data_IF_651247749011
#
_entry.id   IF_651247749011
#
_cell.length_a   1.000
_cell.length_b   1.000
_cell.length_c   1.000
_cell.angle_alpha   90.00
_cell.angle_beta   90.00
_cell.angle_gamma   90.00
#
_symmetry.space_group_name_H-M   'P 1'
#
loop_
_entity.id
_entity.type
_entity.pdbx_description
1 polymer ?
#
# COMPACT_ATOMS: atom_id res chain seq x y z
N UNK A 1 -10.86 18.27 8.00
CA UNK A 1 -9.98 17.41 8.31
C UNK A 1 -10.40 16.10 8.46
N UNK A 2 -9.71 14.73 8.18
CA UNK A 2 -10.12 13.20 7.90
C UNK A 2 -9.74 12.48 9.37
N UNK A 3 -10.64 12.51 10.39
CA UNK A 3 -10.20 11.34 11.48
C UNK A 3 -10.73 10.24 11.33
N UNK A 4 -9.81 9.70 11.62
CA UNK A 4 -10.00 8.25 11.92
C UNK A 4 -9.49 7.48 13.38
N UNK A 5 -10.52 6.59 14.10
CA UNK A 5 -10.30 6.20 15.70
C UNK A 5 -9.95 7.31 16.61
N UNK A 6 -10.37 8.63 16.04
CA UNK A 6 -9.89 10.05 17.00
C UNK A 6 -8.82 10.68 16.76
N UNK A 7 -7.84 9.72 15.37
CA UNK A 7 -6.85 10.54 15.52
C UNK A 7 -6.70 11.29 13.85
N UNK A 8 -6.31 12.27 14.09
CA UNK A 8 -6.13 12.88 12.65
C UNK A 8 -5.27 12.34 11.99
N UNK A 9 -5.74 12.35 10.60
CA UNK A 9 -5.08 11.67 9.36
C UNK A 9 -4.61 12.56 8.29
N UNK A 10 -5.72 13.59 7.81
CA UNK A 10 -5.72 14.44 6.67
C UNK A 10 -6.29 15.59 7.22
N UNK A 11 -5.35 16.77 7.09
CA UNK A 11 -5.87 18.15 6.54
C UNK A 11 -6.20 18.11 4.77
N UNK A 12 -7.74 18.83 4.38
CA UNK A 12 -7.73 18.69 2.99
C UNK A 12 -8.69 20.39 3.29
N UNK A 13 -8.75 20.69 2.00
CA UNK A 13 -9.52 21.59 1.41
C UNK A 13 -10.50 21.22 0.09
N UNK A 14 -11.19 22.40 0.26
CA UNK A 14 -12.59 21.86 -1.08
C UNK A 14 -11.89 22.90 -1.86
N UNK A 15 -11.09 23.68 -1.91
CA UNK A 15 -10.80 24.70 -3.23
C UNK A 15 -10.41 23.79 -4.30
N UNK A 16 -11.08 24.12 -5.57
CA UNK A 16 -10.52 23.07 -6.55
C UNK A 16 -9.24 23.56 -6.83
N UNK A 17 -8.55 22.20 -7.76
CA UNK A 17 -7.14 22.13 -8.32
C UNK A 17 -7.36 21.57 -9.80
N UNK A 18 -6.21 21.76 -10.33
CA UNK A 18 -5.53 21.82 -11.60
C UNK A 18 -4.97 20.36 -11.51
N UNK A 19 -4.88 19.74 -12.76
CA UNK A 19 -3.80 18.28 -12.51
C UNK A 19 -2.41 19.27 -12.65
N UNK A 20 -2.12 20.44 -12.85
CA UNK A 20 -0.80 21.19 -12.93
C UNK A 20 0.09 21.00 -11.39
N UNK A 21 -1.31 21.25 -10.38
CA UNK A 21 -1.18 21.44 -8.86
C UNK A 21 -0.58 19.69 -8.25
N UNK A 22 -1.13 18.91 -9.04
CA UNK A 22 -0.35 17.70 -8.55
C UNK A 22 1.01 17.43 -8.81
N UNK A 23 1.72 17.64 -9.93
CA UNK A 23 2.95 17.63 -10.47
C UNK A 23 3.97 17.75 -9.36
N UNK A 24 3.69 18.60 -8.60
CA UNK A 24 5.16 18.58 -7.77
C UNK A 24 4.85 18.05 -6.32
N UNK A 25 3.75 17.22 -5.99
CA UNK A 25 3.40 16.48 -4.99
C UNK A 25 3.62 14.68 -5.56
N UNK A 26 3.10 14.95 -6.83
CA UNK A 26 3.31 13.65 -7.59
C UNK A 26 5.11 13.01 -8.01
N UNK A 27 5.95 14.12 -8.40
CA UNK A 27 7.18 13.58 -8.42
C UNK A 27 8.01 13.70 -7.17
N UNK A 28 7.73 14.74 -5.78
CA UNK A 28 8.07 14.24 -4.68
C UNK A 28 7.91 12.72 -4.12
N UNK A 29 6.48 11.99 -4.55
CA UNK A 29 6.52 10.51 -4.00
C UNK A 29 7.34 9.85 -4.41
N UNK A 30 7.68 10.24 -6.08
CA UNK A 30 8.75 9.13 -6.80
C UNK A 30 9.90 9.38 -6.52
N UNK A 31 10.16 10.47 -6.19
CA UNK A 31 11.65 10.69 -6.46
C UNK A 31 12.54 11.30 -5.03
N UNK A 32 11.90 11.90 -4.25
CA UNK A 32 12.17 12.22 -2.54
C UNK A 32 12.78 11.22 -2.02
N UNK A 33 13.93 11.11 -1.92
CA UNK A 33 14.99 9.96 -0.74
C UNK A 33 13.50 9.90 0.94
N UNK A 34 13.10 10.82 1.46
CA UNK A 34 12.59 10.96 2.14
C UNK A 34 11.00 10.47 1.93
N UNK A 35 10.78 10.12 0.78
CA UNK A 35 9.29 9.61 0.40
C UNK A 35 9.19 8.55 1.26
N UNK A 36 8.21 8.06 2.13
CA UNK A 36 7.50 6.52 2.25
C UNK A 36 7.67 5.80 0.83
N UNK A 37 7.07 6.02 -0.20
CA UNK A 37 7.38 4.83 -0.87
C UNK A 37 8.59 5.00 -2.07
N UNK A 38 9.37 5.66 -1.78
CA UNK A 38 10.77 5.32 -1.77
C UNK A 38 11.94 4.46 -1.14
N UNK A 39 10.95 4.00 0.58
CA UNK A 39 11.43 2.91 0.97
C UNK A 39 11.05 2.03 1.59
N UNK A 40 9.74 2.20 1.32
CA UNK A 40 8.69 1.14 1.31
C UNK A 40 8.37 0.42 0.22
N UNK A 41 8.05 -1.04 -0.07
CA UNK A 41 6.84 -1.34 -1.25
C UNK A 41 5.51 -1.38 -0.48
N UNK A 42 4.33 -0.98 -1.06
CA UNK A 42 2.77 -1.13 -0.83
C UNK A 42 1.82 -1.74 -2.10
N UNK A 43 1.13 -2.69 -1.82
CA UNK A 43 0.18 -2.39 -2.72
C UNK A 43 -0.99 -3.17 -2.08
N UNK A 44 -2.35 -2.30 -2.28
CA UNK A 44 -3.40 -2.50 -1.42
C UNK A 44 -4.79 -1.96 -2.28
N UNK A 45 -5.79 -3.05 -1.89
CA UNK A 45 -6.95 -3.42 -2.39
C UNK A 45 -8.07 -3.39 -1.60
N UNK A 46 -9.29 -2.71 -2.20
CA UNK A 46 -10.77 -3.04 -1.36
C UNK A 46 -10.70 -4.16 -2.04
N UNK A 47 -11.45 -5.58 -1.14
CA UNK A 47 -11.72 -6.53 -1.66
C UNK A 47 -13.34 -6.62 -2.21
N UNK A 48 -13.78 -7.57 -2.51
CA UNK A 48 -15.24 -6.86 -3.07
C UNK A 48 -16.41 -6.87 -2.47
N UNK A 49 -17.15 -5.47 -2.42
CA UNK A 49 -18.29 -5.19 -1.83
C UNK A 49 -17.65 -3.80 -0.79
N UNK A 50 -16.66 -4.10 -0.55
CA UNK A 50 -15.13 -3.07 0.33
C UNK A 50 -15.59 -3.04 1.65
N UNK A 51 -15.90 -4.71 1.87
CA UNK A 51 -16.35 -5.05 3.37
C UNK A 51 -14.63 -5.24 3.94
N UNK A 52 -13.52 -5.28 3.21
CA UNK A 52 -12.19 -5.88 3.51
C UNK A 52 -11.23 -4.90 2.79
N UNK A 53 -9.84 -5.36 3.26
CA UNK A 53 -8.98 -4.53 2.58
C UNK A 53 -7.89 -5.90 2.32
N UNK A 54 -6.95 -6.14 1.38
CA UNK A 54 -5.71 -6.54 1.18
C UNK A 54 -4.33 -5.54 0.97
N UNK A 55 -3.57 -5.68 2.02
CA UNK A 55 -2.37 -4.71 1.54
C UNK A 55 -0.83 -6.18 1.82
N UNK A 56 -0.45 -5.84 0.57
CA UNK A 56 0.88 -6.31 0.41
C UNK A 56 2.19 -5.41 1.06
N UNK A 57 2.84 -5.41 1.75
CA UNK A 57 3.83 -4.44 2.22
C UNK A 57 5.36 -4.98 2.08
N UNK A 58 5.98 -5.23 0.97
CA UNK A 58 7.00 -6.03 0.68
C UNK A 58 6.82 -8.08 0.73
N UNK A 59 7.07 -8.28 2.19
CA UNK A 59 6.55 -9.74 2.15
C UNK A 59 5.03 -10.02 3.18
N UNK A 60 5.17 -8.98 3.79
CA UNK A 60 3.46 -9.16 4.95
C UNK A 60 2.86 -8.69 4.33
N UNK A 61 1.62 -9.59 4.16
CA UNK A 61 0.77 -9.53 3.70
C UNK A 61 -0.47 -9.19 4.62
N UNK A 62 -1.22 -7.89 4.93
CA UNK A 62 -2.48 -7.57 6.17
C UNK A 62 -3.58 -8.09 5.34
N UNK A 63 -4.68 -8.77 6.03
CA UNK A 63 -5.94 -8.56 5.69
C UNK A 63 -6.59 -8.13 6.85
N UNK A 64 -7.63 -7.23 6.31
CA UNK A 64 -8.75 -7.03 7.06
C UNK A 64 -9.93 -6.90 7.10
N UNK A 65 -10.72 -6.73 7.84
CA UNK A 65 -12.40 -7.17 7.67
C UNK A 65 -12.88 -7.90 7.61
N UNK A 66 -13.93 -8.32 6.00
CA UNK A 66 -14.40 -9.52 5.40
C UNK A 66 -12.88 -10.54 4.93
N UNK A 67 -12.12 -9.74 4.41
CA UNK A 67 -10.63 -10.03 3.92
C UNK A 67 -9.72 -10.99 5.01
N UNK A 68 -10.13 -10.56 5.95
CA UNK A 68 -9.62 -11.36 6.76
C UNK A 68 -9.15 -12.76 7.09
N UNK A 69 -10.79 -13.25 7.37
CA UNK A 69 -11.67 -14.24 7.21
C UNK A 69 -10.99 -15.29 8.59
N UNK A 70 -11.41 -16.32 8.30
CA UNK A 70 -11.18 -17.55 9.77
C UNK A 70 -9.23 -17.06 10.07
N UNK A 71 -9.36 -17.44 11.59
CA UNK A 71 -7.60 -16.46 11.86
C UNK A 71 -7.50 -15.09 12.14
N UNK A 72 -8.70 -14.06 12.37
CA UNK A 72 -8.80 -12.46 12.21
C UNK A 72 -8.20 -12.58 14.15
N UNK A 73 -7.28 -12.05 14.05
CA UNK A 73 -7.08 -11.42 15.74
C UNK A 73 -8.49 -10.72 15.82
N UNK A 74 -8.47 -10.30 17.27
CA UNK A 74 -9.85 -9.42 18.00
C UNK A 74 -10.07 -8.55 17.43
N UNK A 75 -8.90 -7.39 16.64
CA UNK A 75 -9.25 -6.58 16.08
C UNK A 75 -9.51 -6.28 14.58
N UNK A 76 -10.11 -7.90 13.51
CA UNK A 76 -10.80 -8.05 12.68
C UNK A 76 -8.88 -7.93 11.57
N UNK A 77 -7.67 -7.90 12.06
CA UNK A 77 -6.51 -8.03 11.58
C UNK A 77 -6.31 -9.93 11.02
N UNK A 78 -5.45 -9.91 10.18
CA UNK A 78 -5.14 -10.95 9.91
C UNK A 78 -3.30 -10.66 9.00
N UNK A 79 -2.22 -10.94 10.20
CA UNK A 79 -0.72 -10.77 9.13
C UNK A 79 -0.32 -12.26 8.51
N UNK A 80 0.12 -12.08 7.64
CA UNK A 80 1.06 -13.36 6.92
C UNK A 80 1.90 -12.88 6.41
N UNK A 81 3.14 -13.72 6.31
CA UNK A 81 4.73 -13.48 5.77
C UNK A 81 4.48 -14.40 4.86
N UNK A 82 4.94 -13.72 3.51
CA UNK A 82 4.82 -14.56 2.07
C UNK A 82 6.64 -15.12 2.57
N UNK A 83 7.10 -16.65 2.61
CA UNK A 83 7.72 -17.45 2.50
C UNK A 83 9.14 -17.36 1.21
N UNK A 84 8.31 -17.69 0.39
CA UNK A 84 8.50 -17.45 -1.21
C UNK A 84 8.34 -16.11 -2.05
N UNK A 85 9.18 -15.81 -3.32
CA UNK A 85 9.30 -14.93 -4.15
C UNK A 85 7.89 -15.96 -4.88
N UNK A 86 7.79 -16.88 -5.14
CA UNK A 86 6.69 -17.37 -6.13
C UNK A 86 5.60 -16.82 -5.14
N UNK A 87 5.22 -17.37 -3.86
CA UNK A 87 4.33 -16.96 -3.33
C UNK A 87 3.66 -15.08 -3.26
N UNK A 88 5.09 -14.40 -3.99
CA UNK A 88 4.75 -13.11 -3.24
C UNK A 88 4.52 -12.59 -5.07
N UNK A 89 4.62 -12.92 -5.79
CA UNK A 89 4.22 -13.00 -6.92
C UNK A 89 2.79 -13.61 -7.50
N UNK A 90 2.36 -14.73 -6.80
CA UNK A 90 0.93 -15.00 -6.58
C UNK A 90 0.16 -14.61 -6.18
N UNK A 91 0.71 -13.78 -4.88
CA UNK A 91 -0.14 -12.85 -4.48
C UNK A 91 -0.50 -11.28 -5.16
N UNK A 92 0.51 -11.08 -5.45
CA UNK A 92 0.45 -9.70 -7.04
C UNK A 92 -0.82 -10.66 -7.66
N UNK A 93 -0.51 -11.66 -8.40
CA UNK A 93 -1.12 -11.71 -9.33
C UNK A 93 -2.76 -12.38 -9.07
N UNK A 94 -2.99 -13.32 -8.05
CA UNK A 94 -4.43 -13.55 -7.37
C UNK A 94 -5.01 -12.39 -6.89
N UNK A 95 -4.25 -11.77 -5.88
CA UNK A 95 -5.01 -10.36 -5.10
C UNK A 95 -5.37 -9.25 -5.40
N UNK A 96 -4.06 -8.64 -6.19
CA UNK A 96 -4.20 -7.55 -7.06
C UNK A 96 -4.38 -7.81 -8.38
N UNK A 97 -4.41 -8.48 -9.28
CA UNK A 97 -4.34 -8.60 -10.59
C UNK A 97 -3.18 -8.11 -11.20
N UNK A 98 -2.21 -8.08 -10.72
CA UNK A 98 -0.63 -7.38 -11.19
C UNK A 98 0.47 -8.63 -11.42
N UNK A 99 0.11 -8.93 -12.96
CA UNK A 99 1.51 -9.70 -13.09
C UNK A 99 2.99 -9.31 -13.26
N UNK A 100 4.01 -9.62 -12.71
CA UNK A 100 5.08 -9.92 -12.22
C UNK A 100 5.88 -10.53 -12.47
N UNK A 101 6.92 -10.66 -13.80
CA UNK A 101 7.98 -11.02 -13.98
C UNK A 101 9.06 -11.31 -13.01
N UNK A 102 9.22 -10.68 -11.49
CA UNK A 102 10.14 -10.49 -10.44
C UNK A 102 9.93 -10.32 -9.53
N UNK A 103 9.79 -10.29 -8.38
CA UNK A 103 9.53 -9.91 -7.24
C UNK A 103 10.33 -7.95 -6.90
N UNK A 104 9.12 -7.16 -6.33
CA UNK A 104 9.46 -5.93 -6.43
C UNK A 104 10.59 -5.74 -5.41
N UNK A 105 11.13 -4.52 -5.80
CA UNK A 105 12.41 -4.49 -4.74
C UNK A 105 12.50 -2.79 -4.49
N UNK A 106 12.84 -2.29 -3.84
CA UNK A 106 13.04 -0.90 -3.35
C UNK A 106 13.73 -0.17 -4.18
N UNK A 107 13.58 0.70 -4.80
CA UNK A 107 15.03 0.91 -5.71
C UNK A 107 15.75 1.78 -5.14
N UNK A 108 17.31 1.70 -5.20
CA UNK A 108 18.49 2.04 -3.97
C UNK A 108 18.23 3.36 -4.33
N UNK A 109 18.83 3.74 -3.13
CA UNK A 109 18.74 5.26 -2.86
C UNK A 109 19.27 6.43 -3.58
N UNK A 110 18.99 7.49 -3.98
CA UNK A 110 19.83 8.40 -5.32
C UNK A 110 21.49 8.55 -4.55
N UNK A 111 22.44 8.47 -5.48
CA UNK A 111 23.70 8.83 -5.06
C UNK A 111 23.90 10.56 -4.75
N UNK A 112 24.61 10.99 -4.16
CA UNK A 112 24.57 12.21 -3.81
C UNK A 112 25.77 12.80 -4.88
N UNK A 113 25.54 13.41 -5.75
CA UNK A 113 26.46 14.17 -6.04
C UNK A 113 27.53 15.29 -6.03
#
# INVERSE_FOLDING_TARGET
>A
MVVQDGVAQYLWEERPRELADFRAGSWWHRTSPDSHFRRSLVCSLLTDGGAGRVTLSGRTLKATGAAAGEGADADGTRLCELGSDAEVLEAYRTLFGVELTAVPEVAPAPVAG
#
